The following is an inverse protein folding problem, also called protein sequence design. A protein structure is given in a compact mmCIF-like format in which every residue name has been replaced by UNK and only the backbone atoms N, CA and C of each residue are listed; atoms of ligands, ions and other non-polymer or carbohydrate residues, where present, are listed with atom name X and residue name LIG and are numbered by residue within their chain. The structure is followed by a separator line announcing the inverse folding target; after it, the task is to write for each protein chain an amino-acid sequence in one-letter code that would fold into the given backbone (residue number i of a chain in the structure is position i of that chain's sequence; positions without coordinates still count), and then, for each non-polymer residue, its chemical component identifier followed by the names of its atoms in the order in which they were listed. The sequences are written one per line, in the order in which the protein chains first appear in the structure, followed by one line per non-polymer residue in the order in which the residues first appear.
data_IF_859334226815
#
_entry.id   IF_859334226815
#
_cell.length_a   1.000
_cell.length_b   1.000
_cell.length_c   1.000
_cell.angle_alpha   90.00
_cell.angle_beta   90.00
_cell.angle_gamma   90.00
#
_symmetry.space_group_name_H-M   'P 1'
#
loop_
_entity.id
_entity.type
_entity.pdbx_description
1 polymer ?
#
# COMPACT_ATOMS: atom_id res chain seq x y z
N UNK A 1 28.39 -6.03 47.13
CA UNK A 1 26.76 -5.95 46.79
C UNK A 1 26.96 -4.63 46.40
N UNK A 2 26.69 -4.24 44.97
CA UNK A 2 26.41 -3.62 44.15
C UNK A 2 25.39 -2.99 43.64
N UNK A 3 24.30 -2.24 44.16
CA UNK A 3 23.01 -1.96 42.95
C UNK A 3 23.61 -1.47 42.21
N UNK A 4 23.03 -2.12 40.76
CA UNK A 4 23.06 -1.61 39.57
C UNK A 4 21.68 -0.86 39.31
N UNK A 5 21.77 -0.14 38.99
CA UNK A 5 20.42 0.96 39.14
C UNK A 5 19.71 0.16 37.59
N UNK A 6 18.16 -0.18 37.91
CA UNK A 6 17.60 -1.27 36.88
C UNK A 6 16.79 0.33 35.92
N UNK A 7 17.24 -0.13 35.00
CA UNK A 7 17.49 0.96 33.50
C UNK A 7 15.69 0.30 33.67
N UNK A 8 14.88 1.27 33.63
CA UNK A 8 13.10 1.15 33.56
C UNK A 8 12.99 1.34 31.99
N UNK A 9 12.82 0.24 31.31
CA UNK A 9 12.60 0.26 29.72
C UNK A 9 11.12 0.70 29.47
N UNK A 10 10.85 1.58 28.56
CA UNK A 10 9.66 1.97 28.80
C UNK A 10 9.37 0.79 27.88
N UNK A 11 8.12 0.63 28.57
CA UNK A 11 7.52 -0.81 28.37
C UNK A 11 6.25 -0.76 27.49
N UNK A 12 5.78 -0.06 26.81
CA UNK A 12 4.85 0.81 25.77
C UNK A 12 5.01 0.82 24.53
N UNK A 13 6.53 0.68 24.01
CA UNK A 13 6.78 1.30 22.53
C UNK A 13 6.34 -0.47 21.85
N UNK A 14 5.63 -0.81 21.02
CA UNK A 14 5.87 -1.18 20.17
C UNK A 14 7.30 -1.36 19.16
N UNK A 15 7.94 -2.24 19.84
CA UNK A 15 9.52 -2.53 19.23
C UNK A 15 9.17 -3.41 17.72
N UNK A 16 8.07 -4.19 17.59
CA UNK A 16 8.29 -4.83 16.12
C UNK A 16 7.68 -4.18 14.97
N UNK A 17 8.97 -3.35 14.74
CA UNK A 17 9.40 -2.72 13.13
C UNK A 17 9.05 -3.63 12.29
N UNK A 18 8.96 -4.89 11.90
CA UNK A 18 8.26 -5.60 11.18
C UNK A 18 6.88 -5.73 10.78
N UNK A 19 6.23 -5.56 12.27
CA UNK A 19 4.84 -5.72 12.44
C UNK A 19 4.51 -4.63 11.69
N UNK A 20 4.94 -3.11 12.25
CA UNK A 20 4.44 -2.29 11.86
C UNK A 20 4.84 -2.16 10.24
N UNK A 21 6.40 -2.29 9.74
CA UNK A 21 5.87 -2.06 7.86
C UNK A 21 4.57 -2.85 7.52
N UNK A 22 4.50 -4.25 7.64
CA UNK A 22 3.76 -5.05 7.35
C UNK A 22 2.12 -4.61 7.59
N UNK A 23 1.93 -4.05 8.26
CA UNK A 23 0.67 -3.04 8.66
C UNK A 23 0.21 -1.90 8.36
N UNK A 24 1.44 -0.90 7.89
CA UNK A 24 1.38 0.07 7.08
C UNK A 24 1.46 -0.01 5.82
N UNK A 25 1.72 -1.29 4.87
CA UNK A 25 2.16 -1.83 3.68
C UNK A 25 0.51 -2.24 3.41
N UNK A 26 -0.21 -3.15 4.36
CA UNK A 26 -1.91 -3.44 3.92
C UNK A 26 -2.39 -2.55 4.12
N UNK A 27 -2.70 -1.30 4.86
CA UNK A 27 -3.23 -0.10 5.63
C UNK A 27 -3.24 0.86 3.95
N UNK A 28 -2.20 0.72 2.81
CA UNK A 28 -1.66 1.65 1.97
C UNK A 28 -2.54 0.75 1.01
N UNK A 29 -2.04 -0.19 0.74
CA UNK A 29 -2.66 -1.04 -0.22
C UNK A 29 -4.45 -0.73 -0.07
N UNK A 30 -4.60 -1.27 0.77
CA UNK A 30 -6.46 -0.80 1.19
C UNK A 30 -7.15 0.38 1.00
N UNK A 31 -6.17 1.17 1.47
CA UNK A 31 -6.59 2.78 1.45
C UNK A 31 -6.79 2.70 -0.36
N UNK A 32 -5.48 2.54 -0.91
CA UNK A 32 -5.15 2.60 -2.60
C UNK A 32 -6.69 2.19 -3.15
N UNK A 33 -6.30 0.67 -3.11
CA UNK A 33 -7.88 -0.64 -3.23
C UNK A 33 -8.87 0.22 -3.43
N UNK A 34 -9.86 0.87 -2.08
CA UNK A 34 -10.80 1.62 -1.97
C UNK A 34 -10.88 2.61 -2.75
N UNK A 35 -9.73 3.38 -3.01
CA UNK A 35 -10.23 4.76 -3.53
C UNK A 35 -10.14 4.60 -5.17
N UNK A 36 -9.34 3.44 -5.62
CA UNK A 36 -9.18 3.47 -6.86
C UNK A 36 -10.53 3.10 -7.59
N UNK A 37 -11.05 1.83 -7.03
CA UNK A 37 -12.18 1.55 -6.76
C UNK A 37 -13.29 2.39 -7.06
N UNK A 38 -13.43 3.66 -6.19
CA UNK A 38 -14.37 4.65 -6.40
C UNK A 38 -13.71 5.83 -7.43
N UNK A 39 -12.90 5.78 -7.64
CA UNK A 39 -12.62 6.98 -8.85
C UNK A 39 -12.62 6.21 -10.19
N UNK A 40 -11.90 5.18 -10.32
CA UNK A 40 -12.16 4.25 -11.66
C UNK A 40 -13.33 3.98 -12.29
N UNK A 41 -14.07 3.39 -10.93
CA UNK A 41 -15.80 3.18 -11.36
C UNK A 41 -16.48 4.19 -11.56
N UNK A 42 -16.54 5.17 -10.86
CA UNK A 42 -16.89 6.59 -11.29
C UNK A 42 -16.82 6.75 -12.37
N UNK A 43 -15.83 7.33 -12.58
CA UNK A 43 -15.44 7.68 -14.22
C UNK A 43 -15.75 7.06 -15.28
N UNK A 44 -15.62 5.79 -15.28
CA UNK A 44 -15.77 4.79 -16.08
C UNK A 44 -17.83 5.15 -16.35
N UNK A 45 -18.53 4.73 -15.15
CA UNK A 45 -19.96 5.35 -14.87
C UNK A 45 -20.73 6.83 -15.76
N UNK A 46 -19.71 7.81 -14.93
CA UNK A 46 -20.22 8.69 -15.44
C UNK A 46 -19.74 9.15 -16.56
N UNK A 47 -18.36 8.96 -17.36
CA UNK A 47 -18.64 9.06 -18.78
C UNK A 47 -19.19 8.24 -19.52
N UNK A 48 -19.88 6.87 -19.72
CA UNK A 48 -20.91 6.51 -20.40
C UNK A 48 -22.30 7.22 -20.46
N UNK A 49 -22.52 7.56 -18.97
CA UNK A 49 -23.95 8.93 -18.81
C UNK A 49 -23.45 9.88 -19.15
N UNK A 50 -22.67 10.16 -19.58
CA UNK A 50 -22.13 11.59 -20.36
C UNK A 50 -23.14 11.13 -21.67
N UNK A 51 -22.85 10.39 -22.72
CA UNK A 51 -23.14 10.15 -23.77
C UNK A 51 -24.29 9.32 -23.91
N UNK A 52 -24.80 8.76 -22.90
CA UNK A 52 -26.19 8.34 -23.13
C UNK A 52 -27.05 8.55 -22.00
N UNK A 53 -28.25 8.56 -21.77
CA UNK A 53 -28.95 7.92 -20.43
C UNK A 53 -29.49 7.11 -20.43
N UNK A 54 -29.24 5.76 -21.30
CA UNK A 54 -29.55 4.68 -21.24
C UNK A 54 -28.88 3.68 -20.13
N UNK A 55 -30.15 2.88 -19.13
CA UNK A 55 -29.19 2.51 -18.11
C UNK A 55 -28.84 1.22 -18.14
N UNK A 56 -28.89 0.37 -19.39
CA UNK A 56 -28.11 -0.21 -19.90
C UNK A 56 -26.83 -0.62 -20.53
N UNK A 57 -26.21 0.42 -20.85
CA UNK A 57 -24.93 0.87 -21.40
C UNK A 57 -23.96 1.31 -19.84
N UNK A 58 -24.84 1.91 -19.26
CA UNK A 58 -24.18 2.62 -18.09
C UNK A 58 -23.58 1.32 -17.03
N UNK A 59 -24.80 0.60 -17.06
CA UNK A 59 -24.62 -0.73 -16.03
C UNK A 59 -23.94 -1.34 -16.90
N UNK A 60 -23.98 -2.22 -17.90
CA UNK A 60 -22.80 -2.81 -18.46
C UNK A 60 -20.96 -2.55 -18.39
N UNK A 61 -20.77 -1.28 -18.82
CA UNK A 61 -19.65 -0.88 -18.36
C UNK A 61 -19.38 -0.58 -17.30
N UNK A 62 -19.96 -0.18 -16.19
CA UNK A 62 -20.00 0.22 -14.69
C UNK A 62 -19.61 -1.50 -14.35
N UNK A 63 -20.23 -2.50 -14.57
CA UNK A 63 -19.99 -3.70 -13.97
C UNK A 63 -18.55 -4.69 -14.45
N UNK A 64 -17.97 -4.23 -15.82
CA UNK A 64 -17.03 -4.26 -16.74
C UNK A 64 -15.77 -3.91 -16.03
N UNK A 65 -15.78 -2.39 -15.27
CA UNK A 65 -15.38 -2.00 -14.31
C UNK A 65 -14.99 -2.39 -13.16
N UNK A 66 -16.25 -2.60 -13.08
CA UNK A 66 -16.05 -2.96 -11.01
C UNK A 66 -14.82 -4.91 -11.62
N UNK A 67 -15.40 -5.42 -12.27
CA UNK A 67 -14.98 -7.26 -12.53
C UNK A 67 -13.10 -6.85 -12.87
N UNK A 68 -13.02 -6.07 -13.82
CA UNK A 68 -11.92 -5.97 -14.33
C UNK A 68 -10.83 -5.00 -13.71
N UNK A 69 -11.20 -4.05 -12.96
CA UNK A 69 -10.40 -2.84 -11.85
C UNK A 69 -9.99 -3.73 -10.64
N UNK A 70 -10.95 -4.62 -10.40
CA UNK A 70 -10.61 -5.64 -9.23
C UNK A 70 -9.84 -6.68 -9.30
N UNK A 71 -10.01 -7.37 -10.78
CA UNK A 71 -9.34 -7.55 -11.11
C UNK A 71 -7.49 -7.92 -10.77
N UNK A 72 -7.32 -6.56 -11.76
CA UNK A 72 -6.42 -6.00 -12.08
C UNK A 72 -5.20 -5.24 -11.23
N UNK A 73 -5.87 -4.48 -9.92
CA UNK A 73 -5.83 -4.41 -8.82
C UNK A 73 -5.43 -5.64 -7.79
N UNK A 74 -5.86 -6.51 -7.68
CA UNK A 74 -5.54 -7.49 -7.22
C UNK A 74 -4.38 -8.13 -7.71
N UNK A 75 -4.31 -8.39 -9.04
CA UNK A 75 -3.23 -8.86 -9.77
C UNK A 75 -2.02 -8.46 -9.56
N UNK A 76 -2.19 -6.83 -9.77
CA UNK A 76 -1.12 -6.12 -9.55
C UNK A 76 -0.50 -5.93 -7.92
N UNK A 77 -1.35 -6.29 -7.25
CA UNK A 77 -0.61 -5.94 -6.06
C UNK A 77 -0.34 -7.21 -5.69
N UNK A 78 -0.38 -8.77 -5.71
CA UNK A 78 0.33 -10.02 -5.87
C UNK A 78 1.53 -9.94 -6.95
N UNK A 79 1.80 -9.08 -7.92
CA UNK A 79 2.72 -9.12 -8.99
C UNK A 79 4.11 -8.29 -8.06
N UNK A 80 3.52 -7.33 -7.30
CA UNK A 80 4.34 -6.25 -7.06
C UNK A 80 5.04 -6.76 -5.09
N UNK A 81 3.63 -7.38 -4.58
CA UNK A 81 4.48 -8.34 -3.27
C UNK A 81 5.33 -9.62 -3.70
N UNK A 82 5.23 -10.14 -4.64
CA UNK A 82 5.61 -11.58 -5.30
C UNK A 82 7.24 -11.54 -5.18
N UNK A 83 7.08 -10.04 -6.65
CA UNK A 83 8.74 -9.41 -6.95
C UNK A 83 9.60 -9.08 -5.45
N UNK A 84 8.78 -8.39 -4.45
CA UNK A 84 9.81 -8.04 -3.49
C UNK A 84 9.88 -9.03 -2.54
N UNK A 85 9.17 -10.04 -2.62
CA UNK A 85 9.52 -11.61 -1.68
C UNK A 85 10.61 -12.00 -2.08
N UNK A 86 10.73 -12.31 -3.51
CA UNK A 86 11.22 -13.21 -4.23
C UNK A 86 13.12 -12.15 -4.17
N UNK A 87 13.05 -10.78 -4.05
CA UNK A 87 14.05 -10.09 -4.09
C UNK A 87 14.61 -10.53 -2.59
N UNK A 88 13.65 -10.22 -1.34
CA UNK A 88 14.01 -10.75 0.11
C UNK A 88 14.50 -11.75 0.00
N UNK A 89 14.37 -13.45 -0.41
CA UNK A 89 14.87 -14.37 -0.28
C UNK A 89 15.99 -14.40 -0.97
N UNK A 90 16.44 -14.31 -1.67
CA UNK A 90 17.49 -13.70 -3.24
C UNK A 90 18.51 -13.04 -2.40
N UNK A 91 18.63 -12.38 -1.12
CA UNK A 91 19.04 -11.59 -0.64
C UNK A 91 19.71 -12.45 0.52
N UNK A 92 18.57 -13.23 1.33
CA UNK A 92 18.42 -14.05 2.79
C UNK A 92 19.63 -15.51 1.71
N UNK A 93 19.31 -15.82 1.11
CA UNK A 93 19.99 -17.13 -0.07
C UNK A 93 21.89 -16.26 -0.22
N UNK A 94 21.96 -15.19 -0.61
CA UNK A 94 23.11 -14.40 -0.84
C UNK A 94 23.88 -14.44 0.58
N UNK A 95 23.23 -14.09 1.68
CA UNK A 95 23.96 -13.84 2.99
C UNK A 95 23.86 -15.52 3.74
N UNK A 96 23.31 -16.09 3.26
CA UNK A 96 23.50 -17.30 3.96
C UNK A 96 24.73 -17.88 3.42
N UNK A 97 25.10 -17.67 2.18
CA UNK A 97 26.24 -18.07 1.08
C UNK A 97 27.66 -17.78 1.92
N UNK A 98 27.63 -16.48 1.63
CA UNK A 98 28.43 -15.86 2.23
C UNK A 98 29.01 -15.52 3.38
N UNK A 99 27.95 -16.11 4.67
CA UNK A 99 28.53 -16.41 6.10
C UNK A 99 29.19 -17.85 5.86
N UNK A 100 28.52 -18.54 4.64
CA UNK A 100 29.19 -20.16 4.79
C UNK A 100 30.85 -19.82 4.27
N UNK A 101 30.88 -19.80 3.61
CA UNK A 101 32.00 -19.28 2.30
C UNK A 101 33.25 -18.44 2.70
N UNK A 102 32.78 -17.09 3.40
CA UNK A 102 33.57 -15.96 3.83
C UNK A 102 33.52 -15.46 5.17
N UNK A 103 33.25 -16.84 6.38
CA UNK A 103 33.04 -15.77 7.75
C UNK A 103 34.18 -14.82 8.31
N UNK A 104 35.44 -14.53 7.81
CA UNK A 104 35.95 -13.63 8.09
C UNK A 104 36.01 -12.31 7.51
N UNK A 105 35.30 -12.42 6.27
CA UNK A 105 35.21 -10.90 5.65
C UNK A 105 33.76 -10.34 6.16
N UNK A 106 33.11 -11.66 6.20
CA UNK A 106 31.62 -11.07 6.85
C UNK A 106 31.32 -10.69 8.38
N UNK A 107 32.45 -11.52 8.92
CA UNK A 107 32.65 -10.57 10.60
C UNK A 107 33.20 -9.13 10.87
N UNK A 108 34.22 -9.08 9.53
CA UNK A 108 35.00 -7.79 9.07
C UNK A 108 34.06 -6.48 8.64
N UNK A 109 32.81 -6.82 8.48
CA UNK A 109 31.50 -6.04 7.26
C UNK A 109 30.58 -5.46 8.71
N UNK A 110 30.79 -6.62 9.17
CA UNK A 110 29.17 -6.84 10.78
C UNK A 110 29.97 -5.43 11.67
N UNK A 111 31.24 -5.46 11.68
CA UNK A 111 32.19 -4.58 12.62
C UNK A 111 32.20 -3.30 11.90
N UNK A 112 32.55 -3.29 10.23
CA UNK A 112 32.53 -2.20 9.76
C UNK A 112 30.97 -1.29 10.03
N UNK A 113 29.95 -1.53 9.97
CA UNK A 113 28.52 -1.28 10.00
C UNK A 113 28.65 -0.52 11.63
N UNK A 114 28.57 -0.83 11.98
CA UNK A 114 28.68 -0.93 13.40
C UNK A 114 29.90 0.25 13.85
N UNK A 115 31.12 0.43 13.53
CA UNK A 115 32.02 1.57 13.53
C UNK A 115 31.38 2.54 12.75
N UNK A 116 30.55 2.07 11.72
CA UNK A 116 29.55 3.90 10.87
C UNK A 116 28.27 3.87 11.24
N UNK A 117 27.69 3.28 12.30
CA UNK A 117 27.21 3.63 13.71
C UNK A 117 27.90 4.50 15.04
N UNK A 118 29.18 4.82 14.85
CA UNK A 118 29.97 5.80 15.87
C UNK A 118 30.13 4.48 16.40
N UNK A 119 30.62 3.78 17.09
CA UNK A 119 31.48 2.85 17.50
C UNK A 119 32.75 2.69 17.96
N UNK A 120 33.50 2.60 18.60
CA UNK A 120 34.94 2.51 18.60
C UNK A 120 35.45 1.08 17.78
N UNK A 121 36.97 1.27 17.24
CA UNK A 121 36.66 -0.02 16.69
C UNK A 121 36.72 -1.37 17.48
N UNK A 122 37.15 -1.52 18.66
CA UNK A 122 37.18 -2.50 19.58
C UNK A 122 35.95 -3.05 20.00
N UNK A 123 34.80 -1.88 20.32
CA UNK A 123 33.79 -1.80 20.93
C UNK A 123 32.61 -2.77 19.54
N UNK A 124 32.90 -2.19 18.20
CA UNK A 124 32.14 -2.61 17.10
C UNK A 124 32.84 -3.83 16.71
N UNK A 125 34.16 -4.57 16.80
CA UNK A 125 34.69 -5.98 16.42
C UNK A 125 33.97 -6.62 17.92
N UNK A 126 33.80 -6.37 19.08
CA UNK A 126 33.24 -7.06 19.98
C UNK A 126 31.55 -7.43 19.55
N UNK A 127 31.30 -6.22 19.13
CA UNK A 127 29.75 -6.30 18.75
C UNK A 127 29.44 -7.61 17.81
N UNK A 128 30.49 -7.36 16.70
CA UNK A 128 30.03 -8.12 15.90
C UNK A 128 30.61 -9.33 16.60
N UNK A 129 31.38 -10.04 17.10
CA UNK A 129 31.72 -11.39 17.66
C UNK A 129 30.61 -11.92 18.35
N UNK A 130 30.04 -11.13 19.10
CA UNK A 130 28.98 -11.09 20.20
C UNK A 130 27.76 -11.89 19.39
N UNK A 131 27.16 -11.21 17.86
CA UNK A 131 26.23 -11.33 17.46
C UNK A 131 26.45 -12.42 16.88
N UNK A 132 27.39 -12.83 15.93
CA UNK A 132 27.35 -13.33 14.76
C UNK A 132 27.65 -14.70 15.86
N UNK A 133 28.29 -14.55 17.30
CA UNK A 133 28.37 -16.31 18.00
C UNK A 133 26.55 -16.26 18.60
N UNK A 134 25.65 -15.30 18.44
CA UNK A 134 24.41 -15.62 19.13
C UNK A 134 23.66 -15.91 18.05
N UNK A 135 23.56 -14.89 16.25
CA UNK A 135 22.84 -15.60 15.03
C UNK A 135 23.94 -14.67 14.50
N UNK A 136 24.30 -15.16 13.39
CA UNK A 136 25.03 -14.31 12.46
C UNK A 136 24.01 -14.24 11.42
N UNK A 137 23.49 -14.83 10.99
CA UNK A 137 22.14 -14.46 10.05
C UNK A 137 21.52 -13.08 10.19
N UNK A 138 20.84 -13.35 11.60
CA UNK A 138 20.18 -12.54 11.85
C UNK A 138 20.56 -10.90 12.25
N UNK A 139 21.75 -11.21 12.18
CA UNK A 139 22.67 -9.74 12.89
C UNK A 139 23.22 -9.47 11.55
N UNK A 140 23.34 -9.89 10.27
CA UNK A 140 23.46 -9.56 9.23
C UNK A 140 22.28 -8.86 7.85
N UNK A 141 21.15 -9.53 8.23
CA UNK A 141 20.42 -9.37 8.04
C UNK A 141 19.34 -8.07 8.65
N UNK A 142 19.52 -7.97 9.99
CA UNK A 142 19.11 -6.27 10.66
C UNK A 142 19.94 -5.04 9.73
N UNK A 143 21.64 -5.49 10.17
CA UNK A 143 22.20 -4.47 10.68
C UNK A 143 22.86 -4.00 8.96
N UNK A 144 22.47 -4.95 8.04
CA UNK A 144 22.65 -4.59 6.27
C UNK A 144 21.56 -4.47 6.11
N UNK A 145 20.84 -5.83 5.74
CA UNK A 145 19.51 -5.16 4.78
C UNK A 145 18.29 -4.78 5.42
N UNK A 146 18.15 -4.62 6.60
CA UNK A 146 16.85 -4.19 7.06
C UNK A 146 16.07 -5.37 7.01
N UNK A 147 16.31 -6.75 6.92
CA UNK A 147 15.50 -7.38 6.79
C UNK A 147 15.22 -8.04 7.99
N UNK A 148 13.58 -8.22 8.24
CA UNK A 148 13.60 -9.09 9.63
C UNK A 148 13.23 -10.52 8.35
N UNK A 149 13.86 -12.37 9.06
CA UNK A 149 14.05 -13.38 8.57
C UNK A 149 12.34 -14.19 8.76
N UNK A 150 11.65 -13.61 9.56
CA UNK A 150 10.41 -13.77 9.85
C UNK A 150 9.06 -13.54 9.71
N UNK A 151 9.85 -12.37 8.57
CA UNK A 151 8.24 -11.16 8.14
C UNK A 151 8.55 -11.36 7.09
N UNK A 152 8.44 -12.43 6.32
CA UNK A 152 7.94 -12.66 4.94
C UNK A 152 6.69 -12.27 4.40
N UNK A 153 7.24 -11.34 3.50
CA UNK A 153 5.69 -10.95 2.96
C UNK A 153 4.84 -11.75 1.95
N UNK A 154 3.57 -11.49 2.74
CA UNK A 154 2.24 -12.57 2.19
C UNK A 154 1.34 -11.78 0.75
N UNK A 155 1.93 -12.06 -0.47
CA UNK A 155 1.35 -11.67 -1.52
C UNK A 155 0.07 -11.75 -1.99
N UNK A 156 -0.62 -12.91 -1.38
CA UNK A 156 -2.26 -13.35 -1.62
C UNK A 156 -3.24 -12.64 -0.65
N UNK A 157 -2.33 -12.38 0.87
CA UNK A 157 -3.06 -11.31 1.54
C UNK A 157 -3.01 -9.94 0.88
N UNK A 158 -1.85 -9.62 0.65
CA UNK A 158 -2.22 -8.31 -0.15
C UNK A 158 -2.61 -8.41 -1.10
N UNK A 159 -2.96 -9.20 -2.06
CA UNK A 159 -3.56 -9.46 -3.24
C UNK A 159 -5.59 -9.47 -3.08
N UNK A 160 -6.01 -10.04 -2.17
CA UNK A 160 -7.17 -9.98 -1.58
C UNK A 160 -7.74 -9.06 -0.89
N UNK A 161 -6.92 -8.23 0.10
CA UNK A 161 -6.94 -7.14 0.59
C UNK A 161 -7.89 -5.99 -0.35
N UNK A 162 -6.63 -5.69 -1.65
CA UNK A 162 -6.75 -4.68 -2.24
C UNK A 162 -7.46 -4.88 -3.31
N UNK A 163 -7.97 -5.91 -3.84
CA UNK A 163 -8.99 -6.30 -4.80
C UNK A 163 -10.23 -5.97 -4.12
N UNK A 164 -10.54 -6.76 -2.67
CA UNK A 164 -11.90 -6.70 -1.92
C UNK A 164 -11.98 -4.87 -1.71
N UNK A 165 -11.07 -4.21 -1.47
CA UNK A 165 -10.80 -2.74 -1.10
C UNK A 165 -11.79 -2.51 -2.23
N UNK A 166 -11.24 -2.46 -3.40
CA UNK A 166 -11.59 -2.21 -5.01
C UNK A 166 -13.25 -2.36 -4.85
N UNK A 167 -13.38 -3.18 -4.52
CA UNK A 167 -14.87 -3.63 -5.30
C UNK A 167 -15.69 -3.19 -3.87
N UNK A 168 -15.53 -2.97 -2.47
CA UNK A 168 -16.27 -2.04 -1.56
C UNK A 168 -16.39 -0.82 -2.28
N UNK A 169 -15.21 -0.08 -2.56
CA UNK A 169 -14.70 1.43 -3.01
C UNK A 169 -15.96 1.53 -4.02
N UNK A 170 -15.80 0.60 -4.97
CA UNK A 170 -16.70 0.17 -6.59
C UNK A 170 -18.56 0.52 -6.24
N UNK A 171 -18.82 -0.65 -5.06
CA UNK A 171 -20.48 -0.20 -5.38
C UNK A 171 -21.10 0.83 -4.86
N UNK A 172 -20.49 2.43 -4.01
CA UNK A 172 -20.78 3.60 -3.97
C UNK A 172 -21.01 4.55 -5.55
N UNK A 173 -19.92 4.68 -6.58
CA UNK A 173 -20.14 4.61 -7.73
C UNK A 173 -21.41 4.46 -8.34
N UNK A 174 -21.59 2.94 -8.59
CA UNK A 174 -22.38 1.96 -9.08
C UNK A 174 -23.73 2.38 -8.19
N UNK A 175 -24.19 2.48 -7.01
CA UNK A 175 -25.35 2.94 -6.31
C UNK A 175 -25.67 4.27 -6.90
N UNK A 176 -24.84 5.03 -6.62
CA UNK A 176 -25.12 6.63 -7.12
C UNK A 176 -25.37 6.86 -8.74
N UNK A 177 -25.10 5.99 -9.85
CA UNK A 177 -25.08 6.12 -10.51
C UNK A 177 -26.28 5.51 -11.28
N UNK A 178 -27.08 4.72 -10.85
CA UNK A 178 -27.88 3.62 -11.39
C UNK A 178 -29.41 3.67 -10.36
N UNK A 179 -29.37 4.43 -9.41
CA UNK A 179 -30.64 4.47 -8.80
C UNK A 179 -30.98 6.11 -8.51
N UNK A 180 -30.52 7.10 -9.14
CA UNK A 180 -31.59 8.14 -9.14
C UNK A 180 -31.89 8.43 -10.35
N UNK A 181 -33.03 9.28 -10.15
CA UNK A 181 -33.80 9.37 -11.88
C UNK A 181 -32.75 9.91 -12.68
N UNK A 182 -33.03 10.46 -14.09
CA UNK A 182 -32.15 10.68 -15.28
C UNK A 182 -31.37 11.68 -15.16
N UNK A 183 -32.03 13.21 -14.89
CA UNK A 183 -31.38 14.17 -14.71
C UNK A 183 -30.41 14.27 -13.64
N UNK A 184 -30.63 13.43 -12.51
CA UNK A 184 -30.17 13.82 -11.27
C UNK A 184 -28.94 12.55 -11.34
N UNK A 185 -28.72 11.76 -12.23
CA UNK A 185 -27.78 10.69 -12.17
C UNK A 185 -26.07 11.33 -11.97
N UNK A 186 -25.42 12.27 -12.52
CA UNK A 186 -24.88 12.71 -12.43
C UNK A 186 -24.14 13.60 -11.89
N UNK A 187 -25.10 14.69 -11.46
CA UNK A 187 -24.80 15.75 -10.14
C UNK A 187 -24.67 14.59 -8.49
N UNK A 188 -25.38 13.59 -9.00
CA UNK A 188 -25.76 13.02 -7.38
C UNK A 188 -24.61 12.03 -7.25
N UNK A 189 -23.55 11.14 -8.19
CA UNK A 189 -22.45 10.76 -8.77
C UNK A 189 -21.40 11.24 -8.22
N UNK A 190 -21.33 12.32 -8.81
CA UNK A 190 -20.22 13.73 -8.45
C UNK A 190 -20.21 13.81 -6.61
N UNK A 191 -21.42 14.19 -6.45
CA UNK A 191 -21.18 14.57 -4.77
C UNK A 191 -20.67 13.29 -3.66
N UNK A 192 -21.49 12.29 -4.49
CA UNK A 192 -21.45 10.76 -3.54
C UNK A 192 -19.99 10.31 -3.24
N UNK A 193 -19.25 10.68 -5.07
CA UNK A 193 -17.91 10.44 -5.21
C UNK A 193 -17.01 11.12 -4.15
N UNK A 194 -16.89 12.62 -4.19
CA UNK A 194 -16.53 13.49 -4.02
C UNK A 194 -16.27 13.35 -2.08
N UNK A 195 -17.88 13.09 -1.78
CA UNK A 195 -17.89 13.34 -0.33
C UNK A 195 -16.83 11.84 0.78
N UNK A 196 -16.95 9.97 -0.17
CA UNK A 196 -16.30 9.00 -0.31
C UNK A 196 -14.98 9.12 -0.13
N UNK A 197 -14.22 10.21 -1.15
CA UNK A 197 -12.77 10.34 -1.30
C UNK A 197 -12.16 11.34 -0.61
N UNK A 198 -13.16 12.07 0.10
CA UNK A 198 -13.03 13.00 1.61
C UNK A 198 -12.82 12.06 2.60
N UNK A 199 -13.82 11.26 2.97
CA UNK A 199 -13.56 10.21 3.97
C UNK A 199 -12.93 9.13 4.03
N UNK A 200 -12.51 8.47 3.13
CA UNK A 200 -11.34 8.01 2.88
C UNK A 200 -9.91 8.43 2.37
N UNK A 201 -10.04 9.75 1.92
CA UNK A 201 -8.44 10.21 2.44
C UNK A 201 -8.25 10.54 3.91
N UNK A 202 -9.14 11.20 4.25
CA UNK A 202 -8.93 11.35 5.72
C UNK A 202 -8.73 10.50 6.57
N UNK A 203 -9.68 8.75 6.25
CA UNK A 203 -9.18 7.79 6.92
C UNK A 203 -7.96 7.54 6.77
N UNK A 204 -7.42 7.13 5.36
CA UNK A 204 -6.57 6.94 4.81
C UNK A 204 -5.01 7.50 5.48
N UNK A 205 -5.31 9.02 5.81
CA UNK A 205 -4.38 9.83 6.59
C UNK A 205 -4.14 9.28 8.19
N UNK A 206 -5.16 9.05 8.65
CA UNK A 206 -5.29 8.88 9.90
C UNK A 206 -4.43 7.47 9.99
N UNK A 207 -4.78 6.68 9.53
CA UNK A 207 -4.14 5.31 9.47
C UNK A 207 -2.92 4.99 8.78
N UNK A 208 -2.52 6.40 8.67
CA UNK A 208 -0.58 6.28 8.20
C UNK A 208 -0.02 7.68 8.92
N UNK A 209 -0.79 8.03 10.26
CA UNK A 209 -0.54 8.74 11.41
C UNK A 209 0.47 10.48 10.77
N UNK A 210 -0.35 10.53 9.49
CA UNK A 210 -0.13 12.00 9.02
C UNK A 210 -1.18 12.93 9.44
N UNK A 211 -0.76 14.38 8.52
CA UNK A 211 -2.06 15.21 8.97
C UNK A 211 -2.91 15.13 7.86
N UNK A 212 -4.17 15.01 8.05
CA UNK A 212 -5.23 14.45 7.28
C UNK A 212 -5.83 15.39 6.24
N UNK A 213 -5.19 16.79 5.86
CA UNK A 213 -5.24 17.84 4.91
C UNK A 213 -4.59 17.24 3.50
N UNK A 214 -3.53 17.47 3.73
CA UNK A 214 -2.77 16.96 2.33
C UNK A 214 -3.25 15.85 1.82
N UNK A 215 -3.05 14.60 2.21
CA UNK A 215 -3.86 13.64 1.85
C UNK A 215 -4.88 13.71 1.16
N UNK A 216 -6.05 13.63 1.52
CA UNK A 216 -7.61 14.40 1.43
C UNK A 216 -7.82 15.29 0.16
N UNK A 217 -6.88 16.32 0.46
CA UNK A 217 -7.17 17.44 -1.07
C UNK A 217 -6.48 17.07 -2.26
N UNK A 218 -5.58 15.78 -2.18
CA UNK A 218 -5.14 14.96 -3.21
C UNK A 218 -6.11 14.43 -3.84
N UNK A 219 -6.62 13.32 -3.37
CA UNK A 219 -7.99 12.06 -3.72
C UNK A 219 -8.77 12.96 -3.32
N UNK A 220 -9.55 14.34 -3.07
CA UNK A 220 -10.49 15.18 -3.93
C UNK A 220 -10.23 15.94 -5.25
N UNK A 221 -8.52 16.39 -5.29
CA UNK A 221 -8.54 17.33 -6.81
C UNK A 221 -8.83 16.06 -7.65
N UNK A 222 -8.05 15.16 -7.85
CA UNK A 222 -7.73 13.57 -8.75
C UNK A 222 -8.75 13.10 -8.91
N UNK A 223 -9.50 12.66 -8.17
CA UNK A 223 -11.08 12.36 -8.29
C UNK A 223 -11.94 13.34 -9.31
N UNK A 224 -11.82 14.71 -8.66
CA UNK A 224 -12.81 15.61 -9.88
C UNK A 224 -11.83 15.76 -11.15
N UNK A 225 -11.06 15.76 -11.14
CA UNK A 225 -10.34 16.18 -12.50
C UNK A 225 -10.60 14.62 -13.17
N UNK A 226 -10.44 13.62 -12.65
CA UNK A 226 -11.38 12.17 -13.28
C UNK A 226 -12.38 12.20 -13.94
N UNK A 227 -13.22 12.65 -13.00
CA UNK A 227 -14.97 12.69 -12.99
C UNK A 227 -15.37 13.73 -14.45
N UNK A 228 -14.59 15.00 -14.01
CA UNK A 228 -14.73 16.27 -15.20
C UNK A 228 -14.24 15.56 -16.60
N UNK A 229 -13.18 15.03 -16.59
CA UNK A 229 -12.77 14.69 -17.79
C UNK A 229 -13.15 13.49 -18.50
N UNK A 230 -13.50 12.40 -17.80
CA UNK A 230 -14.47 11.65 -18.53
C UNK A 230 -15.50 11.68 -18.63
N UNK A 231 -16.64 12.82 -17.63
CA UNK A 231 -18.08 12.98 -18.35
C UNK A 231 -17.50 13.96 -19.60
N UNK A 232 -16.85 14.81 -19.88
CA UNK A 232 -16.82 15.33 -21.14
C UNK A 232 -16.26 14.79 -22.31
N UNK A 233 -15.30 13.44 -22.06
CA UNK A 233 -14.96 12.51 -22.82
C UNK A 233 -16.58 11.93 -23.49
N UNK A 234 -17.33 11.56 -22.20
CA UNK A 234 -18.28 11.19 -22.65
C UNK A 234 -19.92 11.93 -23.70
N UNK A 235 -19.83 13.20 -23.22
CA UNK A 235 -20.72 13.81 -23.57
C UNK A 235 -19.89 14.59 -24.95
N UNK A 236 -18.74 14.66 -25.46
CA UNK A 236 -18.26 14.71 -26.81
C UNK A 236 -18.19 13.37 -27.49
N UNK A 237 -18.38 12.38 -27.57
CA UNK A 237 -18.61 10.99 -27.72
C UNK A 237 -20.83 10.93 -28.01
N UNK A 238 -21.09 11.23 -27.18
CA UNK A 238 -22.58 11.15 -27.31
C UNK A 238 -22.56 12.19 -28.56
N UNK A 239 -22.55 13.51 -28.34
CA UNK A 239 -22.81 14.48 -29.32
C UNK A 239 -21.88 14.33 -30.89
N UNK A 240 -21.37 13.02 -31.14
CA UNK A 240 -21.04 12.59 -32.44
C UNK A 240 -21.43 11.61 -33.13
N UNK A 241 -21.99 11.03 -32.10
CA UNK A 241 -22.61 9.45 -32.30
C UNK A 241 -24.40 9.68 -33.07
N UNK A 242 -25.31 10.93 -32.60
CA UNK A 242 -26.55 11.31 -32.41
C UNK A 242 -26.15 12.35 -33.69
#
# INVERSE_FOLDING_TARGET
MSDSPAISLHREEPHDRGAFTDRVNRIRAGVLGANDGIVSVAAVVVGVAGATSDTQPILAAGLAAVIGGAISMALGEYVSVSSARDSQSALIAKEKRELAEQPEEELAELAAIYRGKGLTEATALRVAEELTAHDALGAHLEAELHIDEHEVLKPWQAARASGLAFLLGAVLPMLAILLPPEGLRIPITFAAVLVALGVTGAIGARLGDSHWVRPTIRVLVGGAIALAVTFAAGALLGAAVQ
#
